data_IF_649541822358
#
_entry.id   IF_649541822358
#
_cell.length_a   1.000
_cell.length_b   1.000
_cell.length_c   1.000
_cell.angle_alpha   90.00
_cell.angle_beta   90.00
_cell.angle_gamma   90.00
#
_symmetry.space_group_name_H-M   'P 1'
#
loop_
_entity.id
_entity.type
_entity.pdbx_description
1 polymer ?
#
# COMPACT_ATOMS: atom_id res chain seq x y z
N UNK A 1 -11.98 -28.11 -51.55
CA UNK A 1 -12.83 -29.07 -50.48
C UNK A 1 -11.74 -29.31 -49.56
N UNK A 2 -11.78 -28.68 -48.35
CA UNK A 2 -12.32 -29.43 -46.95
C UNK A 2 -10.68 -29.75 -46.11
N UNK A 3 -10.48 -29.59 -45.18
CA UNK A 3 -10.69 -28.73 -43.97
C UNK A 3 -9.68 -28.47 -42.89
N UNK A 4 -9.10 -27.21 -42.32
CA UNK A 4 -8.93 -27.11 -41.64
C UNK A 4 -9.40 -28.08 -40.78
N UNK A 5 -9.17 -28.22 -39.34
CA UNK A 5 -9.64 -28.44 -37.77
C UNK A 5 -8.12 -28.28 -36.51
N UNK A 6 -8.80 -26.79 -35.99
CA UNK A 6 -8.24 -26.85 -34.98
C UNK A 6 -8.64 -27.59 -33.70
N UNK A 7 -7.46 -27.94 -32.89
CA UNK A 7 -7.21 -28.62 -31.72
C UNK A 7 -6.62 -28.14 -30.68
N UNK A 8 -6.95 -27.65 -29.41
CA UNK A 8 -6.90 -27.43 -27.91
C UNK A 8 -7.86 -26.68 -27.39
N UNK A 9 -7.72 -26.88 -26.31
CA UNK A 9 -7.97 -27.46 -25.28
C UNK A 9 -8.55 -27.96 -24.27
N UNK A 10 -8.46 -29.78 -23.91
CA UNK A 10 -9.44 -29.87 -22.69
C UNK A 10 -8.49 -30.74 -21.35
N UNK A 11 -8.07 -29.84 -20.94
CA UNK A 11 -7.21 -30.49 -19.46
C UNK A 11 -7.05 -29.50 -18.63
N UNK A 12 -8.16 -28.43 -18.63
CA UNK A 12 -7.97 -27.67 -16.91
C UNK A 12 -9.15 -27.74 -16.29
N UNK A 13 -10.37 -28.30 -16.58
CA UNK A 13 -11.41 -28.38 -15.97
C UNK A 13 -11.46 -29.72 -15.15
N UNK A 14 -10.69 -30.53 -14.98
CA UNK A 14 -10.67 -31.57 -13.76
C UNK A 14 -9.77 -31.14 -12.41
N UNK A 15 -8.94 -30.45 -12.42
CA UNK A 15 -8.47 -30.14 -11.12
C UNK A 15 -9.10 -28.69 -10.16
N UNK A 16 -10.13 -28.62 -10.88
CA UNK A 16 -10.90 -27.68 -9.89
C UNK A 16 -12.29 -28.28 -9.07
N UNK A 17 -12.78 -30.07 -9.31
CA UNK A 17 -13.50 -30.84 -9.01
C UNK A 17 -13.25 -31.76 -7.75
N UNK A 18 -12.17 -31.32 -7.35
CA UNK A 18 -12.17 -32.18 -6.31
C UNK A 18 -11.57 -32.49 -5.14
N UNK A 19 -12.07 -30.94 -4.65
CA UNK A 19 -11.75 -30.19 -3.43
C UNK A 19 -12.89 -30.04 -2.94
N UNK A 20 -14.20 -30.44 -3.45
CA UNK A 20 -15.69 -30.22 -2.62
C UNK A 20 -15.95 -31.54 -1.77
N UNK A 21 -15.18 -32.48 -1.39
CA UNK A 21 -15.52 -33.42 -0.34
C UNK A 21 -14.63 -33.72 0.87
N UNK A 22 -14.34 -33.27 1.47
CA UNK A 22 -14.17 -33.53 3.17
C UNK A 22 -14.39 -32.43 4.03
N UNK A 23 -15.76 -32.34 4.21
CA UNK A 23 -16.30 -31.95 5.48
C UNK A 23 -16.23 -33.36 6.41
N UNK A 24 -15.69 -33.05 7.62
CA UNK A 24 -15.88 -34.02 8.23
C UNK A 24 -15.69 -33.20 10.07
N UNK A 25 -16.17 -32.36 10.92
CA UNK A 25 -16.24 -32.82 12.14
C UNK A 25 -15.02 -32.51 12.70
N UNK A 26 -14.68 -31.08 13.43
CA UNK A 26 -13.98 -30.90 14.33
C UNK A 26 -14.79 -29.31 15.01
N UNK A 27 -14.80 -29.53 16.30
CA UNK A 27 -15.12 -28.82 17.71
C UNK A 27 -15.99 -27.50 17.05
N UNK A 28 -16.90 -26.83 18.05
CA UNK A 28 -17.67 -25.53 17.34
C UNK A 28 -16.28 -24.73 18.70
N UNK A 29 -16.38 -23.49 18.38
CA UNK A 29 -16.36 -22.69 19.48
C UNK A 29 -14.86 -21.90 19.43
N UNK A 30 -14.50 -20.82 18.45
CA UNK A 30 -13.64 -20.09 19.18
C UNK A 30 -13.17 -19.19 17.89
N UNK A 31 -13.25 -19.16 16.56
CA UNK A 31 -12.00 -18.26 16.01
C UNK A 31 -13.09 -17.38 14.46
N UNK A 32 -14.56 -17.09 14.53
CA UNK A 32 -14.96 -16.45 13.67
C UNK A 32 -15.32 -15.02 14.68
N UNK A 33 -15.31 -14.63 15.91
CA UNK A 33 -15.03 -13.42 16.59
C UNK A 33 -14.03 -12.95 16.63
N UNK A 34 -13.28 -13.17 16.51
CA UNK A 34 -11.73 -12.50 16.09
C UNK A 34 -11.86 -11.71 14.96
N UNK A 35 -12.02 -12.17 13.48
CA UNK A 35 -11.96 -11.15 12.41
C UNK A 35 -12.91 -10.37 12.24
N UNK A 36 -13.46 -9.81 13.86
CA UNK A 36 -14.31 -8.50 13.34
C UNK A 36 -13.71 -7.50 13.97
N UNK A 37 -12.29 -7.61 14.07
CA UNK A 37 -11.77 -6.65 15.02
C UNK A 37 -11.47 -5.29 14.16
N UNK A 38 -11.22 -5.18 12.90
CA UNK A 38 -11.51 -3.92 11.98
C UNK A 38 -12.53 -3.11 11.66
N UNK A 39 -14.17 -3.91 12.09
CA UNK A 39 -14.87 -3.57 11.51
C UNK A 39 -15.91 -3.13 12.89
N UNK A 40 -15.74 -3.50 13.95
CA UNK A 40 -16.44 -3.68 15.19
C UNK A 40 -15.93 -2.78 16.24
N UNK A 41 -14.29 -2.16 15.75
CA UNK A 41 -13.85 -0.83 17.07
C UNK A 41 -14.43 0.40 16.41
N UNK A 42 -15.31 0.41 15.54
CA UNK A 42 -16.28 1.56 14.89
C UNK A 42 -16.61 2.47 16.11
N UNK A 43 -16.73 2.01 17.07
CA UNK A 43 -17.30 2.63 18.67
C UNK A 43 -16.66 2.59 20.15
N UNK A 44 -15.41 1.59 19.99
CA UNK A 44 -14.73 1.88 21.41
C UNK A 44 -13.48 2.30 21.83
N UNK A 45 -12.78 3.12 20.65
CA UNK A 45 -11.14 3.17 20.23
C UNK A 45 -11.17 3.72 19.57
N UNK A 46 -10.67 4.79 19.79
CA UNK A 46 -10.92 6.15 19.03
C UNK A 46 -9.76 6.24 18.58
N UNK A 47 -8.62 5.71 19.69
CA UNK A 47 -7.13 6.24 19.96
C UNK A 47 -6.59 4.99 19.43
N UNK A 48 -7.38 3.49 19.10
CA UNK A 48 -6.95 2.73 17.94
C UNK A 48 -7.06 2.84 16.89
N UNK A 49 -8.20 3.51 16.41
CA UNK A 49 -8.36 4.04 15.23
C UNK A 49 -7.48 5.08 14.46
N UNK A 50 -7.42 6.40 14.89
CA UNK A 50 -6.29 7.13 14.79
C UNK A 50 -4.49 6.61 14.59
N UNK A 51 -4.61 5.55 15.55
CA UNK A 51 -3.28 4.75 15.09
C UNK A 51 -3.65 3.89 13.58
N UNK A 52 -4.58 3.56 13.75
CA UNK A 52 -4.77 2.12 12.67
C UNK A 52 -4.47 3.28 10.73
N UNK A 53 -4.95 4.63 11.20
CA UNK A 53 -5.06 5.33 10.15
C UNK A 53 -3.34 6.27 10.26
N UNK A 54 -3.14 6.20 10.94
CA UNK A 54 -1.17 6.57 11.15
C UNK A 54 -0.43 5.54 10.64
N UNK A 55 -0.67 4.45 10.70
CA UNK A 55 -0.08 3.34 10.10
C UNK A 55 0.11 2.84 8.65
N UNK A 56 -1.23 3.37 8.20
CA UNK A 56 -1.48 3.04 6.92
C UNK A 56 -0.44 3.35 5.84
N UNK A 57 -0.21 4.82 5.76
CA UNK A 57 0.64 5.45 5.01
C UNK A 57 2.49 4.31 5.40
N UNK A 58 2.53 4.15 6.54
CA UNK A 58 4.05 3.42 6.59
C UNK A 58 3.55 2.12 6.36
N UNK A 59 2.56 1.02 6.66
CA UNK A 59 2.63 0.22 6.39
C UNK A 59 2.70 0.01 4.47
N UNK A 60 1.68 0.62 3.60
CA UNK A 60 2.52 0.95 2.32
C UNK A 60 2.90 1.43 1.86
N UNK A 61 4.18 1.99 2.60
CA UNK A 61 5.53 2.23 2.23
C UNK A 61 6.15 0.72 2.08
N UNK A 62 6.38 -0.02 3.24
CA UNK A 62 6.28 -0.88 3.59
C UNK A 62 6.54 -2.10 2.83
N UNK A 63 4.97 -2.29 2.12
CA UNK A 63 4.24 -3.74 1.49
C UNK A 63 5.34 -3.60 0.35
N UNK A 64 5.97 -2.31 -0.31
CA UNK A 64 6.32 -2.13 -1.89
C UNK A 64 6.70 -0.95 -1.87
N UNK A 65 6.28 -0.43 -1.37
CA UNK A 65 6.26 1.31 -1.75
C UNK A 65 4.45 1.88 -2.24
N UNK A 66 3.88 2.18 -1.22
CA UNK A 66 2.43 2.39 -1.25
C UNK A 66 1.48 1.15 -1.84
N UNK A 67 0.11 1.08 -1.20
CA UNK A 67 -0.62 0.49 -1.63
C UNK A 67 -1.13 0.11 -2.77
N UNK A 68 -0.76 1.14 -3.61
CA UNK A 68 -1.01 1.40 -5.09
C UNK A 68 0.38 1.27 -5.93
N UNK A 69 1.37 0.85 -5.65
CA UNK A 69 2.42 0.26 -6.72
C UNK A 69 3.61 0.90 -7.35
N UNK A 70 4.16 1.59 -5.82
CA UNK A 70 5.59 1.67 -6.36
C UNK A 70 7.15 0.92 -6.37
N UNK A 71 6.77 -0.11 -7.10
CA UNK A 71 7.30 -1.18 -7.50
C UNK A 71 8.61 -0.38 -7.80
N UNK A 72 9.46 0.35 -7.33
CA UNK A 72 10.80 0.84 -7.26
C UNK A 72 11.52 -0.41 -7.91
N UNK A 73 12.15 -1.03 -8.81
CA UNK A 73 13.06 -1.48 -9.74
C UNK A 73 14.46 -1.28 -8.98
N UNK A 74 14.49 -2.23 -7.38
CA UNK A 74 15.45 -2.68 -7.15
C UNK A 74 16.35 -3.84 -7.87
N UNK A 75 17.13 -3.41 -8.19
CA UNK A 75 17.91 -4.34 -9.31
C UNK A 75 17.90 -5.82 -8.87
N UNK A 76 16.88 -6.30 -9.88
CA UNK A 76 17.10 -7.86 -9.81
C UNK A 76 17.66 -8.58 -11.05
N UNK A 77 18.81 -9.16 -10.48
CA UNK A 77 19.46 -10.21 -11.69
C UNK A 77 18.56 -10.96 -12.44
N UNK A 78 18.36 -10.80 -13.69
CA UNK A 78 17.27 -11.42 -14.42
C UNK A 78 16.26 -13.07 -13.57
N UNK A 79 15.21 -13.03 -12.73
CA UNK A 79 14.80 -14.31 -13.10
C UNK A 79 14.56 -14.96 -13.81
N UNK A 80 14.48 -16.43 -14.06
CA UNK A 80 14.04 -17.40 -14.95
C UNK A 80 12.88 -17.07 -15.67
N UNK A 81 12.61 -17.44 -16.54
CA UNK A 81 11.20 -16.90 -17.43
C UNK A 81 10.18 -17.80 -16.68
N UNK A 82 10.21 -18.86 -15.70
CA UNK A 82 8.94 -19.35 -15.16
C UNK A 82 9.07 -18.72 -13.86
N UNK A 83 9.86 -18.31 -13.02
CA UNK A 83 9.11 -17.13 -12.28
C UNK A 83 8.31 -16.01 -12.30
N UNK A 84 9.21 -15.12 -13.67
CA UNK A 84 7.95 -13.94 -13.63
C UNK A 84 6.45 -14.31 -14.29
N UNK A 85 6.55 -15.59 -14.98
CA UNK A 85 4.73 -15.96 -15.26
C UNK A 85 4.30 -16.42 -14.01
N UNK A 86 4.42 -16.75 -13.10
CA UNK A 86 4.35 -17.27 -11.73
C UNK A 86 3.83 -16.21 -10.96
N UNK A 87 5.19 -15.35 -10.53
CA UNK A 87 4.79 -13.97 -10.01
C UNK A 87 4.17 -12.66 -10.11
N UNK A 88 4.00 -13.00 -11.94
CA UNK A 88 2.46 -12.47 -12.90
C UNK A 88 1.67 -12.63 -12.74
N UNK A 89 1.14 -14.04 -12.71
CA UNK A 89 -0.37 -14.50 -12.01
C UNK A 89 -0.38 -14.58 -10.67
N UNK A 90 0.50 -14.51 -9.62
CA UNK A 90 0.20 -14.63 -8.25
C UNK A 90 0.26 -13.05 -7.92
N UNK A 91 0.33 -12.29 -8.34
CA UNK A 91 0.50 -10.53 -8.48
C UNK A 91 -1.34 -10.32 -8.68
N UNK A 92 -1.48 -10.94 -9.91
CA UNK A 92 -2.35 -10.80 -10.45
C UNK A 92 -3.67 -11.47 -9.42
N UNK A 93 -3.22 -12.75 -8.81
CA UNK A 93 -4.56 -13.44 -7.87
C UNK A 93 -4.61 -12.76 -6.73
N UNK A 94 -3.62 -12.18 -6.51
CA UNK A 94 -3.45 -11.53 -4.72
C UNK A 94 -4.02 -10.08 -4.47
N UNK A 95 -3.31 -9.48 -5.67
CA UNK A 95 -3.57 -7.69 -5.22
C UNK A 95 -3.77 -6.47 -6.42
N UNK A 96 -4.77 -7.82 -7.57
CA UNK A 96 -4.73 -7.38 -8.76
C UNK A 96 -3.71 -7.05 -9.53
N UNK A 97 -3.81 -6.49 -10.98
CA UNK A 97 -2.56 -6.15 -11.67
C UNK A 97 -1.76 -4.55 -10.73
N UNK A 98 -0.79 -5.61 -9.69
CA UNK A 98 0.34 -4.60 -9.93
C UNK A 98 1.32 -4.47 -10.90
N UNK A 99 1.41 -4.08 -11.77
CA UNK A 99 2.03 -3.76 -12.40
C UNK A 99 2.66 -2.45 -12.08
N UNK A 100 4.27 -2.25 -11.48
CA UNK A 100 5.26 -1.46 -11.24
C UNK A 100 4.95 0.33 -11.72
N UNK A 101 4.59 0.99 -11.13
CA UNK A 101 4.47 2.15 -11.52
C UNK A 101 5.67 2.41 -12.18
N UNK A 102 7.05 1.94 -12.41
CA UNK A 102 8.15 2.50 -13.61
C UNK A 102 7.72 1.77 -14.95
N UNK A 103 6.47 1.22 -15.11
CA UNK A 103 6.08 0.62 -16.19
C UNK A 103 5.12 2.04 -16.57
N UNK A 104 5.23 2.62 -18.17
CA UNK A 104 4.59 3.75 -18.42
C UNK A 104 3.47 3.32 -19.81
N UNK A 105 3.17 2.34 -19.50
CA UNK A 105 2.34 2.33 -20.79
C UNK A 105 0.78 2.46 -20.11
N UNK A 106 -0.08 2.75 -21.48
CA UNK A 106 -1.37 2.83 -21.29
C UNK A 106 -1.98 1.34 -21.31
N UNK A 107 -3.38 1.17 -20.02
CA UNK A 107 -3.78 -0.43 -19.78
C UNK A 107 -5.54 0.03 -19.06
N UNK A 108 -6.20 -0.83 -20.07
CA UNK A 108 -7.52 -0.52 -19.84
C UNK A 108 -8.00 -2.20 -19.84
N UNK A 109 -8.65 -2.44 -18.69
CA UNK A 109 -9.46 -4.11 -18.49
C UNK A 109 -10.84 -3.45 -18.08
N UNK A 110 -11.78 -4.45 -18.20
CA UNK A 110 -13.22 -4.34 -17.50
C UNK A 110 -12.68 -5.71 -15.71
N UNK A 111 -12.83 -4.89 -15.01
CA UNK A 111 -12.72 -5.66 -13.85
C UNK A 111 -13.77 -7.13 -13.83
N UNK A 112 -13.24 -8.24 -13.32
CA UNK A 112 -13.64 -9.42 -13.63
C UNK A 112 -15.55 -9.51 -12.57
N UNK A 113 -15.00 -8.37 -11.73
CA UNK A 113 -16.62 -8.68 -10.88
C UNK A 113 -17.42 -7.58 -11.06
N UNK A 114 -16.87 -6.52 -12.31
CA UNK A 114 -17.49 -5.67 -12.59
C UNK A 114 -17.30 -4.12 -12.66
N UNK A 115 -17.84 -3.17 -13.40
CA UNK A 115 -16.76 -1.85 -13.15
C UNK A 115 -15.16 -2.09 -14.49
N UNK A 116 -15.00 -0.90 -15.02
CA UNK A 116 -13.83 -0.66 -15.42
C UNK A 116 -12.12 -0.07 -14.60
N UNK A 117 -11.45 -0.28 -15.31
CA UNK A 117 -10.16 0.42 -14.77
C UNK A 117 -9.37 0.73 -15.97
N UNK A 118 -8.93 1.89 -15.95
CA UNK A 118 -8.12 2.03 -17.14
C UNK A 118 -6.77 3.47 -16.23
N UNK A 119 -5.85 2.97 -16.82
CA UNK A 119 -4.81 3.97 -16.77
C UNK A 119 -3.84 4.12 -18.21
N UNK A 120 -3.47 5.53 -17.81
CA UNK A 120 -3.02 6.41 -18.85
C UNK A 120 -1.81 6.95 -18.57
N UNK A 121 -0.99 7.15 -19.34
CA UNK A 121 0.31 7.72 -18.61
C UNK A 121 0.70 9.09 -20.05
N UNK A 122 1.89 10.06 -19.40
CA UNK A 122 1.68 10.86 -20.42
C UNK A 122 3.24 11.53 -19.88
N UNK A 123 3.69 11.40 -20.85
CA UNK A 123 5.29 12.12 -20.48
C UNK A 123 5.59 13.85 -21.56
N UNK A 124 6.15 14.78 -20.90
CA UNK A 124 6.65 15.84 -21.29
C UNK A 124 7.45 15.88 -23.04
N UNK A 125 8.41 14.57 -22.59
CA UNK A 125 9.54 13.94 -23.28
C UNK A 125 8.86 13.49 -25.05
N UNK A 126 9.66 14.25 -26.56
CA UNK A 126 9.53 14.28 -27.16
C UNK A 126 8.86 12.41 -27.82
N UNK A 127 9.99 11.57 -27.20
CA UNK A 127 10.27 10.77 -26.94
C UNK A 127 9.68 9.51 -25.81
N UNK A 128 8.06 9.29 -26.25
CA UNK A 128 7.53 8.93 -24.43
C UNK A 128 7.90 7.30 -24.54
N UNK A 129 9.16 6.69 -24.54
CA UNK A 129 9.15 5.51 -24.31
C UNK A 129 9.10 5.22 -22.67
N UNK A 130 8.41 4.35 -22.58
CA UNK A 130 8.54 3.45 -21.48
C UNK A 130 9.78 2.73 -20.85
N UNK A 131 9.38 2.17 -19.39
CA UNK A 131 10.95 1.27 -19.54
C UNK A 131 10.66 -0.11 -20.05
N UNK A 132 9.48 -0.66 -20.78
CA UNK A 132 9.96 -1.47 -20.95
C UNK A 132 10.66 -1.66 -23.16
N UNK A 133 10.43 -0.52 -23.40
CA UNK A 133 10.76 0.09 -24.39
C UNK A 133 12.22 -0.26 -24.44
N UNK A 134 12.83 -0.32 -23.21
CA UNK A 134 14.47 -0.24 -22.76
C UNK A 134 14.98 -1.52 -22.67
N UNK A 135 14.12 -2.65 -22.54
CA UNK A 135 14.33 -3.75 -22.35
C UNK A 135 13.95 -3.98 -23.93
N UNK A 136 13.11 -3.98 -24.06
CA UNK A 136 13.11 -4.49 -25.98
C UNK A 136 13.77 -4.05 -27.21
N UNK A 137 14.01 -2.63 -26.96
CA UNK A 137 14.96 -1.93 -28.12
C UNK A 137 15.62 -1.10 -27.86
N UNK A 138 16.30 -0.92 -26.82
CA UNK A 138 17.71 -0.34 -26.01
C UNK A 138 17.13 1.48 -25.75
N UNK A 139 15.60 1.47 -25.85
CA UNK A 139 15.43 3.14 -26.04
C UNK A 139 15.22 3.27 -24.65
N UNK A 140 15.87 4.63 -24.62
CA UNK A 140 16.06 5.50 -23.30
C UNK A 140 14.34 5.85 -22.33
N UNK A 141 13.73 5.46 -21.41
CA UNK A 141 12.66 5.84 -20.64
C UNK A 141 12.80 7.53 -20.35
N UNK A 142 11.79 8.11 -20.59
CA UNK A 142 11.54 9.27 -20.07
C UNK A 142 12.18 9.36 -18.65
N UNK A 143 12.72 10.66 -18.68
CA UNK A 143 13.40 11.28 -17.14
C UNK A 143 12.14 11.72 -16.26
N UNK A 144 10.76 11.72 -16.80
CA UNK A 144 9.71 12.22 -15.80
C UNK A 144 8.26 11.82 -16.47
N UNK A 145 7.33 11.25 -15.77
CA UNK A 145 5.84 10.90 -16.47
C UNK A 145 5.02 10.99 -15.46
N UNK A 146 3.52 11.19 -15.93
CA UNK A 146 2.62 11.38 -15.25
C UNK A 146 1.75 9.91 -15.42
N UNK A 147 1.35 9.28 -14.58
CA UNK A 147 -0.19 7.96 -14.68
C UNK A 147 -1.26 8.17 -14.31
N UNK A 148 -2.37 8.41 -14.31
CA UNK A 148 -2.95 8.44 -13.87
C UNK A 148 -4.21 6.95 -14.21
N UNK A 149 -4.71 6.58 -13.18
CA UNK A 149 -5.21 5.02 -13.00
C UNK A 149 -6.81 5.96 -12.20
N UNK A 150 -7.32 5.28 -13.13
CA UNK A 150 -8.81 5.64 -13.13
C UNK A 150 -10.06 4.24 -12.52
N UNK A 151 -10.30 4.18 -11.68
CA UNK A 151 -11.51 2.93 -10.98
C UNK A 151 -13.06 3.58 -11.24
N UNK A 152 -13.66 2.73 -12.52
CA UNK A 152 -14.74 3.38 -12.29
C UNK A 152 -15.81 2.35 -11.63
N UNK A 153 -15.74 1.93 -10.50
CA UNK A 153 -16.96 0.92 -9.42
C UNK A 153 -16.12 -0.06 -9.67
N UNK A 154 -14.82 -0.22 -9.83
CA UNK A 154 -14.22 -1.70 -10.19
C UNK A 154 -14.03 -2.73 -8.81
N UNK A 155 -14.54 -3.81 -9.13
CA UNK A 155 -14.54 -4.70 -8.22
C UNK A 155 -13.44 -5.99 -9.27
N UNK A 156 -12.55 -5.62 -8.68
CA UNK A 156 -11.31 -7.16 -9.50
C UNK A 156 -11.66 -8.37 -9.26
N UNK A 157 -12.85 -9.13 -8.45
CA UNK A 157 -13.14 -10.25 -8.44
C UNK A 157 -14.63 -10.45 -8.03
N UNK A 158 -15.41 -11.75 -8.76
CA UNK A 158 -16.76 -12.02 -8.84
C UNK A 158 -17.35 -12.01 -7.16
N UNK A 159 -16.27 -12.55 -6.31
CA UNK A 159 -16.49 -13.15 -5.04
C UNK A 159 -16.10 -11.91 -3.85
N UNK A 160 -15.17 -10.89 -4.37
CA UNK A 160 -15.03 -9.71 -3.17
C UNK A 160 -16.59 -9.02 -2.45
N UNK A 161 -16.10 -8.66 -1.58
CA UNK A 161 -17.32 -7.25 -0.98
C UNK A 161 -16.70 -5.93 -1.69
N UNK A 162 -15.45 -5.83 -1.87
CA UNK A 162 -14.84 -4.82 -1.74
C UNK A 162 -15.04 -4.95 -3.55
N UNK A 163 -15.20 -2.91 -3.58
CA UNK A 163 -15.49 -2.27 -4.68
C UNK A 163 -14.50 -1.34 -4.58
N UNK A 164 -13.58 -0.60 -5.83
CA UNK A 164 -12.90 0.38 -5.39
C UNK A 164 -13.56 1.18 -6.78
N UNK A 165 -13.21 3.04 -6.23
CA UNK A 165 -13.91 4.06 -7.14
C UNK A 165 -13.21 5.36 -7.21
N UNK A 166 -13.35 5.69 -7.97
CA UNK A 166 -12.15 7.08 -8.20
C UNK A 166 -10.55 7.24 -8.62
N UNK A 167 -9.65 7.99 -8.62
CA UNK A 167 -8.61 8.31 -9.23
C UNK A 167 -7.32 8.14 -8.17
N UNK A 168 -6.26 7.82 -9.03
CA UNK A 168 -4.92 7.37 -8.39
C UNK A 168 -3.86 8.04 -9.40
N UNK A 169 -2.75 9.04 -8.73
CA UNK A 169 -2.38 9.99 -9.92
C UNK A 169 -0.68 9.87 -9.39
N UNK A 170 0.14 9.40 -10.20
CA UNK A 170 1.71 9.54 -10.01
C UNK A 170 2.15 10.46 -10.58
N UNK A 171 3.54 11.34 -10.54
CA UNK A 171 3.99 11.72 -11.31
C UNK A 171 5.50 11.13 -10.73
N UNK A 172 6.58 10.76 -11.51
CA UNK A 172 7.47 10.55 -11.75
C UNK A 172 8.19 11.69 -12.22
N UNK A 173 10.01 11.98 -11.33
CA UNK A 173 10.45 13.35 -11.85
C UNK A 173 11.87 12.76 -11.11
N UNK A 174 12.78 13.09 -12.05
CA UNK A 174 14.72 12.63 -11.74
C UNK A 174 14.41 11.61 -11.67
N UNK A 175 14.03 11.06 -13.06
CA UNK A 175 14.82 9.23 -13.45
C UNK A 175 15.94 8.96 -14.09
N UNK A 176 16.28 8.30 -13.83
CA UNK A 176 17.83 8.04 -14.93
C UNK A 176 17.48 7.46 -16.10
N UNK A 177 17.81 7.79 -17.12
CA UNK A 177 18.34 7.32 -18.86
C UNK A 177 18.44 5.98 -18.60
N UNK A 178 19.35 5.28 -17.57
CA UNK A 178 19.97 3.73 -17.23
C UNK A 178 19.69 3.45 -16.27
N UNK A 179 19.41 1.94 -16.40
CA UNK A 179 19.31 1.07 -15.24
C UNK A 179 20.68 1.50 -14.17
N UNK A 180 19.96 1.83 -12.64
CA UNK A 180 19.08 1.54 -12.27
C UNK A 180 18.65 2.87 -12.39
N UNK A 181 16.86 2.58 -12.66
CA UNK A 181 16.13 4.28 -13.18
C UNK A 181 15.80 4.82 -11.92
N UNK A 182 15.83 4.72 -11.32
CA UNK A 182 15.25 5.43 -9.78
C UNK A 182 17.06 5.11 -9.07
N UNK A 183 17.20 6.58 -8.53
CA UNK A 183 18.36 7.14 -8.36
C UNK A 183 18.84 8.22 -7.21
N UNK A 184 19.44 9.02 -6.69
CA UNK A 184 19.48 9.45 -5.56
C UNK A 184 18.59 10.91 -5.91
N UNK A 185 17.40 11.65 -5.89
CA UNK A 185 16.63 12.72 -6.09
C UNK A 185 15.61 12.20 -6.94
N UNK A 186 15.97 11.11 -6.99
CA UNK A 186 14.21 10.65 -7.95
C UNK A 186 13.19 11.20 -6.63
N UNK A 187 12.03 11.64 -7.63
CA UNK A 187 11.12 12.07 -6.94
C UNK A 187 9.36 11.55 -7.40
N UNK A 188 9.02 11.35 -6.72
CA UNK A 188 7.40 10.16 -6.47
C UNK A 188 6.16 11.45 -5.90
N UNK A 189 5.25 11.86 -6.82
CA UNK A 189 4.34 12.71 -5.84
C UNK A 189 2.68 11.68 -6.37
N UNK A 190 2.10 11.35 -4.73
CA UNK A 190 1.10 10.89 -5.56
C UNK A 190 -0.17 11.25 -5.37
N UNK A 191 -1.15 11.64 -5.80
CA UNK A 191 -2.66 12.11 -5.29
C UNK A 191 -3.59 10.95 -5.56
N UNK A 192 -4.28 11.22 -4.79
CA UNK A 192 -5.67 10.39 -4.46
C UNK A 192 -6.74 10.80 -4.28
N UNK A 193 -7.77 10.43 -4.79
CA UNK A 193 -9.26 11.05 -4.38
C UNK A 193 -10.07 9.14 -5.12
N UNK A 194 -10.15 8.47 -3.60
CA UNK A 194 -10.79 7.02 -4.03
C UNK A 194 -11.53 6.90 -3.33
N UNK A 195 -12.39 6.36 -3.26
CA UNK A 195 -13.00 5.19 -2.46
C UNK A 195 -13.66 3.67 -2.36
N UNK A 196 -13.28 3.36 -1.44
CA UNK A 196 -13.46 1.80 -1.35
C UNK A 196 -14.42 1.41 -0.29
N UNK A 197 -15.39 0.22 -0.35
CA UNK A 197 -16.46 0.41 -0.34
C UNK A 197 -16.21 -1.63 -0.11
N UNK A 198 -16.78 -2.30 1.19
CA UNK A 198 -16.97 -3.17 1.41
C UNK A 198 -18.16 -3.31 1.74
N UNK A 199 -19.30 -3.97 0.45
CA UNK A 199 -20.65 -3.82 0.46
C UNK A 199 -21.59 -4.97 1.43
N UNK A 200 -20.93 -5.86 1.57
CA UNK A 200 -21.73 -6.72 2.67
C UNK A 200 -21.83 -6.32 3.51
N UNK A 201 -20.34 -5.25 4.10
CA UNK A 201 -20.28 -4.80 5.92
C UNK A 201 -21.37 -3.39 5.58
N UNK A 202 -21.33 -2.70 4.64
CA UNK A 202 -21.83 -1.50 4.48
C UNK A 202 -21.00 -0.35 4.98
N UNK A 203 -20.11 -0.85 4.76
CA UNK A 203 -18.64 0.19 5.23
C UNK A 203 -18.01 0.95 3.91
N UNK A 204 -17.60 2.14 4.02
CA UNK A 204 -16.47 2.77 3.08
C UNK A 204 -15.66 3.69 3.44
N UNK A 205 -14.50 3.68 2.83
CA UNK A 205 -13.81 4.44 3.65
C UNK A 205 -13.26 5.61 2.25
N UNK A 206 -13.14 7.16 2.24
CA UNK A 206 -12.99 7.55 1.20
C UNK A 206 -11.27 8.26 1.78
N UNK A 207 -9.98 8.27 0.63
CA UNK A 207 -9.17 8.36 0.84
C UNK A 207 -8.61 9.92 -0.15
N UNK A 208 -8.51 10.99 -0.01
CA UNK A 208 -8.30 12.27 -0.77
C UNK A 208 -6.89 12.83 -0.03
N UNK A 209 -5.92 13.29 -1.00
CA UNK A 209 -5.27 14.57 -0.75
C UNK A 209 -5.79 15.85 -0.17
N UNK A 210 -4.50 15.88 0.62
CA UNK A 210 -5.09 17.34 1.40
C UNK A 210 -4.13 18.01 0.85
N UNK A 211 -3.15 18.09 0.34
CA UNK A 211 -2.00 18.47 -0.34
C UNK A 211 -2.53 19.73 -1.10
N UNK A 212 -1.24 20.53 -1.88
CA UNK A 212 -1.05 21.37 -3.28
C UNK A 212 -2.18 20.23 -4.06
N UNK A 213 -2.43 20.94 -5.01
CA UNK A 213 -3.35 20.59 -6.66
C UNK A 213 -1.70 19.49 -6.92
N UNK A 214 -2.02 18.75 -7.78
CA UNK A 214 -1.08 18.18 -8.76
C UNK A 214 -1.15 18.57 -10.01
N UNK A 215 -0.01 19.22 -10.42
CA UNK A 215 0.56 19.61 -11.68
C UNK A 215 1.48 18.90 -12.37
N UNK A 216 1.41 18.97 -13.76
CA UNK A 216 2.59 18.27 -14.61
C UNK A 216 2.31 19.42 -16.06
N UNK A 217 3.54 19.26 -17.13
CA UNK A 217 3.36 19.67 -17.87
C UNK A 217 2.89 18.70 -19.23
N UNK A 218 2.34 17.74 -19.21
CA UNK A 218 1.38 17.04 -20.25
C UNK A 218 0.51 15.67 -19.10
N UNK A 219 -0.72 15.96 -19.67
CA UNK A 219 -1.79 15.36 -19.51
C UNK A 219 -2.58 16.30 -18.42
N UNK A 220 -3.44 16.34 -17.70
CA UNK A 220 -4.40 16.62 -16.35
C UNK A 220 -4.78 16.13 -15.47
N UNK A 221 -3.57 16.46 -14.56
CA UNK A 221 -3.86 15.67 -12.82
C UNK A 221 -4.85 16.53 -12.36
N UNK A 222 -6.15 15.26 -11.67
CA UNK A 222 -7.48 15.92 -11.27
C UNK A 222 -6.97 15.48 -9.76
N UNK A 223 -6.11 15.36 -8.98
CA UNK A 223 -5.83 15.05 -7.37
C UNK A 223 -5.13 16.20 -6.51
N UNK A 224 -4.93 16.12 -6.01
CA UNK A 224 -4.29 17.25 -4.92
C UNK A 224 -3.63 16.33 -4.29
N UNK A 225 -2.29 16.54 -3.62
CA UNK A 225 -1.14 15.60 -3.43
C UNK A 225 -1.41 14.81 -1.90
N UNK A 226 -1.22 13.40 -2.17
CA UNK A 226 -1.59 12.90 -1.42
C UNK A 226 0.33 12.19 -0.35
N UNK A 227 0.81 12.40 -1.02
CA UNK A 227 1.99 11.60 -0.69
C UNK A 227 3.13 12.54 -1.46
N UNK A 228 4.75 12.52 -1.13
CA UNK A 228 5.80 12.73 -1.95
C UNK A 228 7.23 11.89 -0.96
N UNK A 229 7.23 10.81 -2.25
CA UNK A 229 8.82 10.18 -2.13
C UNK A 229 9.76 10.82 -2.37
N UNK A 230 10.75 11.01 -1.64
CA UNK A 230 12.13 11.83 -2.46
C UNK A 230 13.03 10.63 -2.25
N UNK A 231 13.99 9.89 -2.94
CA UNK A 231 14.84 9.00 -2.71
C UNK A 231 16.53 9.76 -1.94
N UNK A 232 16.63 9.08 -1.02
CA UNK A 232 17.93 10.30 -1.05
C UNK A 232 19.20 9.31 -1.26
N UNK A 233 19.28 8.22 -0.90
CA UNK A 233 20.42 7.04 -1.30
C UNK A 233 19.72 5.92 -2.09
N UNK A 234 20.50 5.64 -2.98
CA UNK A 234 20.63 4.55 -3.90
C UNK A 234 21.54 3.62 -3.69
N UNK A 235 21.34 2.43 -3.62
CA UNK A 235 22.46 1.69 -3.34
C UNK A 235 22.01 1.16 -4.69
N UNK A 236 23.20 0.52 -5.80
CA UNK A 236 23.35 0.04 -7.02
C UNK A 236 24.18 -0.66 -7.12
N UNK A 237 23.98 -1.95 -7.91
CA UNK A 237 24.56 -3.08 -7.72
C UNK A 237 24.70 -4.01 -6.62
N UNK A 238 26.19 -5.08 -6.31
CA UNK A 238 25.71 -5.54 -5.41
C UNK A 238 26.64 -4.97 -4.06
N UNK A 239 26.18 -3.53 -3.74
CA UNK A 239 26.81 -2.84 -2.61
C UNK A 239 25.73 -3.42 -1.51
N UNK A 240 26.51 -3.90 -0.36
CA UNK A 240 25.76 -3.93 1.32
C UNK A 240 25.49 -2.49 1.71
N UNK A 241 24.23 -2.38 2.47
CA UNK A 241 23.98 -1.17 3.28
C UNK A 241 22.85 -1.31 3.37
N UNK A 242 22.59 0.75 3.41
CA UNK A 242 21.11 0.82 3.41
C UNK A 242 20.56 1.90 2.04
N UNK A 243 19.56 1.29 1.45
CA UNK A 243 19.25 2.24 0.70
C UNK A 243 17.91 3.04 1.14
N UNK A 244 18.17 4.70 1.09
CA UNK A 244 16.99 5.53 1.69
C UNK A 244 16.59 6.44 1.19
N UNK A 245 14.89 6.21 1.20
CA UNK A 245 13.93 7.43 0.86
C UNK A 245 13.23 8.37 1.95
N UNK A 246 13.03 9.41 1.88
CA UNK A 246 11.77 10.12 2.78
C UNK A 246 10.36 10.34 2.51
N UNK A 247 9.51 10.01 3.15
CA UNK A 247 7.96 10.27 2.65
C UNK A 247 7.54 11.30 3.37
N UNK A 248 6.73 12.39 2.75
CA UNK A 248 5.53 13.34 3.24
C UNK A 248 4.00 12.78 2.93
N UNK A 249 3.75 12.99 4.31
CA UNK A 249 2.18 12.51 3.92
C UNK A 249 1.30 13.88 4.21
N UNK A 250 -0.13 13.89 3.44
CA UNK A 250 -0.84 14.92 3.35
C UNK A 250 -2.33 14.38 2.99
N UNK A 251 -2.73 13.35 3.87
CA UNK A 251 -4.69 12.74 3.34
C UNK A 251 -5.18 13.57 4.22
N UNK A 252 -6.54 13.02 3.75
CA UNK A 252 -7.69 13.56 4.29
C UNK A 252 -8.74 11.62 4.32
N UNK A 253 -8.80 11.16 5.36
CA UNK A 253 -9.89 10.11 5.37
C UNK A 253 -10.85 9.85 6.21
N UNK A 254 -11.93 9.48 5.41
CA UNK A 254 -13.05 9.30 6.12
C UNK A 254 -13.49 8.17 5.97
N UNK A 255 -14.48 7.32 7.56
CA UNK A 255 -15.01 6.26 6.96
C UNK A 255 -16.33 6.48 6.98
N UNK A 256 -17.20 5.84 6.57
CA UNK A 256 -18.94 6.14 6.66
C UNK A 256 -19.60 4.46 6.83
N UNK A 257 -20.72 4.51 7.55
CA UNK A 257 -21.16 3.03 7.77
C UNK A 257 -22.36 3.80 6.89
N UNK A 258 -23.01 3.20 5.58
CA UNK A 258 -24.03 4.04 4.72
C UNK A 258 -23.96 5.15 4.58
N UNK A 259 -24.58 6.08 4.97
CA UNK A 259 -24.04 7.37 4.43
C UNK A 259 -23.56 8.00 5.56
N UNK A 260 -23.30 7.60 7.03
CA UNK A 260 -23.28 8.36 8.21
C UNK A 260 -21.32 8.28 8.56
N UNK A 261 -21.10 9.58 8.63
CA UNK A 261 -19.53 9.50 8.84
C UNK A 261 -19.34 8.74 10.22
N UNK A 262 -18.11 8.20 10.27
CA UNK A 262 -18.11 7.64 11.47
C UNK A 262 -16.51 8.22 11.80
N UNK A 263 -15.86 8.81 11.09
CA UNK A 263 -14.85 9.68 11.11
C UNK A 263 -14.61 10.09 10.48
N UNK A 264 -13.63 11.37 10.38
CA UNK A 264 -12.27 11.90 9.93
C UNK A 264 -11.07 11.84 10.43
N UNK A 265 -10.11 11.64 9.42
CA UNK A 265 -8.86 11.97 10.01
C UNK A 265 -7.95 12.74 9.08
N UNK A 266 -7.31 13.72 9.43
CA UNK A 266 -6.65 14.68 8.68
C UNK A 266 -4.47 13.91 9.30
N UNK A 267 -4.58 13.52 8.30
CA UNK A 267 -3.19 12.76 8.29
C UNK A 267 -1.89 13.78 7.92
N UNK A 268 -0.98 13.84 8.27
CA UNK A 268 0.26 14.82 8.08
C UNK A 268 1.44 14.31 8.24
N UNK A 269 2.59 14.51 8.24
CA UNK A 269 3.83 14.35 8.75
C UNK A 269 4.60 15.31 9.08
N UNK A 270 4.66 15.86 10.64
CA UNK A 270 5.31 17.13 10.85
C UNK A 270 6.61 17.01 10.70
N UNK A 271 7.21 16.00 10.18
CA UNK A 271 8.48 15.63 10.39
C UNK A 271 8.99 14.47 8.78
N UNK A 272 9.58 14.16 7.80
CA UNK A 272 9.38 13.52 6.84
C UNK A 272 9.81 12.01 7.53
N UNK A 273 9.20 11.02 7.26
CA UNK A 273 9.13 9.72 7.74
C UNK A 273 10.49 8.96 6.55
N UNK A 274 11.24 8.74 7.76
CA UNK A 274 12.55 7.81 7.24
C UNK A 274 12.40 6.62 6.85
N UNK A 275 12.61 6.10 5.74
CA UNK A 275 12.66 4.75 5.18
C UNK A 275 13.89 4.16 4.19
N UNK A 276 14.13 3.36 4.66
CA UNK A 276 15.07 2.39 4.61
C UNK A 276 15.11 0.90 3.67
N UNK A 277 15.78 0.35 2.95
CA UNK A 277 15.73 -1.09 2.87
C UNK A 277 17.19 -1.57 3.22
N UNK A 278 17.00 -2.75 3.91
CA UNK A 278 18.79 -2.88 4.68
C UNK A 278 18.81 -4.29 4.07
N UNK A 279 19.95 -4.13 3.31
CA UNK A 279 20.36 -5.23 2.61
C UNK A 279 21.87 -5.56 2.72
N UNK A 280 22.30 -5.33 4.09
CA UNK A 280 23.69 -6.14 4.76
C UNK A 280 23.63 -7.37 4.75
N UNK A 281 22.66 -8.15 4.64
CA UNK A 281 22.78 -9.63 4.74
C UNK A 281 23.21 -9.65 3.02
N UNK A 282 23.96 -11.05 2.87
CA UNK A 282 23.33 -11.65 1.72
C UNK A 282 22.61 -12.23 1.02
N UNK A 283 22.26 -12.84 1.95
CA UNK A 283 20.77 -13.62 1.77
C UNK A 283 19.59 -13.02 1.40
N UNK A 284 18.87 -12.68 0.48
CA UNK A 284 17.94 -11.48 0.36
C UNK A 284 16.35 -11.98 0.91
N UNK A 285 16.15 -13.25 1.30
CA UNK A 285 15.43 -13.74 2.62
C UNK A 285 15.49 -13.04 3.98
N UNK A 286 16.48 -12.49 4.33
CA UNK A 286 16.84 -11.92 5.42
C UNK A 286 16.97 -10.38 5.50
N UNK A 287 16.51 -9.64 4.09
CA UNK A 287 16.57 -8.27 4.19
C UNK A 287 15.50 -8.11 4.63
N UNK A 288 15.76 -6.37 5.01
CA UNK A 288 14.78 -5.79 6.46
C UNK A 288 14.55 -4.61 5.10
N UNK A 289 12.91 -4.05 5.23
CA UNK A 289 12.68 -2.28 5.43
C UNK A 289 12.85 -1.57 6.69
N UNK A 290 12.93 -0.70 6.80
CA UNK A 290 13.25 0.07 8.17
C UNK A 290 12.55 1.73 7.79
N UNK A 291 11.89 1.89 9.37
CA UNK A 291 11.02 3.18 9.72
C UNK A 291 11.91 3.32 10.18
N UNK A 292 13.00 4.38 10.03
CA UNK A 292 13.78 4.53 11.55
C UNK A 292 13.34 5.90 11.90
N UNK A 293 13.37 7.12 11.86
CA UNK A 293 13.07 8.29 12.07
C UNK A 293 11.39 9.33 11.21
N UNK A 294 11.49 10.14 11.62
CA UNK A 294 9.92 11.06 11.69
C UNK A 294 8.53 11.03 12.21
N UNK A 295 8.04 11.71 12.01
CA UNK A 295 6.87 11.71 12.68
C UNK A 295 5.40 12.06 12.03
N UNK A 296 4.40 11.02 11.94
CA UNK A 296 3.22 11.33 11.75
C UNK A 296 2.22 11.74 12.68
N UNK A 297 1.25 12.43 12.44
CA UNK A 297 0.37 12.83 12.85
C UNK A 297 -1.09 12.90 12.55
N UNK A 298 -2.01 12.37 13.54
CA UNK A 298 -3.27 12.50 12.90
C UNK A 298 -4.06 13.14 13.45
N UNK A 299 -5.05 14.01 12.96
CA UNK A 299 -5.83 14.93 13.70
C UNK A 299 -7.32 14.06 13.59
N UNK A 300 -7.89 13.87 14.23
CA UNK A 300 -9.59 13.03 14.26
C UNK A 300 -10.49 14.24 15.03
N UNK A 301 -11.05 14.73 13.60
CA UNK A 301 -11.96 15.33 13.75
C UNK A 301 -13.20 15.86 14.45
N UNK A 302 -13.92 14.74 14.56
CA UNK A 302 -15.30 14.72 15.10
C UNK A 302 -14.75 14.55 16.87
N UNK A 303 -13.59 14.30 17.11
CA UNK A 303 -13.49 13.47 18.45
C UNK A 303 -12.55 15.23 19.14
N UNK A 304 -12.22 16.16 18.17
CA UNK A 304 -11.17 17.21 18.43
C UNK A 304 -9.96 16.70 19.51
N UNK A 305 -9.09 15.56 18.73
CA UNK A 305 -8.08 15.17 19.08
C UNK A 305 -6.87 15.11 18.40
N UNK A 306 -5.87 14.89 18.45
CA UNK A 306 -4.73 14.92 17.75
C UNK A 306 -3.61 14.32 18.46
N UNK A 307 -3.20 12.91 17.71
CA UNK A 307 -2.42 11.71 17.57
C UNK A 307 -0.97 11.90 17.07
N UNK A 308 -0.11 12.40 17.75
CA UNK A 308 1.11 12.26 16.79
C UNK A 308 2.16 10.73 17.41
N UNK A 309 2.77 10.06 16.56
CA UNK A 309 3.14 9.09 16.34
C UNK A 309 4.73 9.76 16.50
N UNK A 310 5.63 8.98 17.09
CA UNK A 310 7.41 8.88 17.05
C UNK A 310 7.91 7.58 16.77
N UNK A 311 9.02 7.38 15.99
CA UNK A 311 9.82 6.39 15.96
C UNK A 311 10.74 6.22 17.50
N UNK A 312 10.54 5.40 18.10
CA UNK A 312 11.37 5.23 19.24
C UNK A 312 12.54 4.44 19.41
N UNK A 313 12.33 3.72 18.45
CA UNK A 313 13.31 2.53 17.85
C UNK A 313 13.32 2.05 16.22
N UNK A 314 14.02 1.86 15.84
CA UNK A 314 14.11 1.60 13.87
C UNK A 314 12.93 0.64 13.82
N UNK A 315 11.42 0.23 13.54
CA UNK A 315 10.99 -0.49 13.16
C UNK A 315 11.20 -1.43 12.19
N UNK A 316 11.11 -2.95 11.88
CA UNK A 316 11.77 -3.41 10.91
C UNK A 316 10.82 -4.45 10.77
N UNK A 317 10.44 -4.45 9.15
CA UNK A 317 9.87 -5.11 8.20
C UNK A 317 10.39 -6.30 7.48
N UNK A 318 10.51 -7.46 7.52
CA UNK A 318 11.08 -8.40 6.57
C UNK A 318 10.56 -8.61 5.26
N UNK A 319 11.66 -8.23 4.58
CA UNK A 319 11.65 -7.93 3.17
C UNK A 319 10.53 -9.13 2.55
N UNK A 320 10.42 -10.01 2.89
CA UNK A 320 9.84 -11.27 2.01
C UNK A 320 8.75 -11.29 2.21
N UNK A 321 8.14 -11.15 3.69
CA UNK A 321 6.31 -11.46 4.17
C UNK A 321 5.91 -9.73 4.23
N UNK A 322 6.60 -8.91 4.58
CA UNK A 322 6.56 -7.42 4.88
C UNK A 322 5.59 -7.41 6.06
N UNK A 323 5.78 -8.40 7.27
CA UNK A 323 5.34 -8.08 8.27
C UNK A 323 6.83 -7.73 9.13
N UNK A 324 6.06 -6.64 9.74
CA UNK A 324 7.08 -6.15 11.36
C UNK A 324 7.40 -7.10 12.17
N UNK A 325 9.25 -7.43 12.38
CA UNK A 325 9.26 -7.98 13.19
C UNK A 325 9.93 -7.46 14.48
N UNK A 326 10.49 -6.38 14.70
CA UNK A 326 11.17 -5.50 15.46
C UNK A 326 10.59 -4.34 15.58
N UNK A 327 10.67 -3.03 16.58
CA UNK A 327 10.97 -2.30 17.07
C UNK A 327 9.50 -1.40 17.73
N UNK A 328 9.85 0.08 17.94
CA UNK A 328 8.89 0.70 18.91
C UNK A 328 8.59 1.62 18.55
N UNK A 329 7.69 2.40 18.28
CA UNK A 329 7.29 3.91 18.42
C UNK A 329 6.12 4.18 19.88
N UNK A 330 6.25 5.91 19.88
CA UNK A 330 5.91 6.23 21.00
C UNK A 330 4.35 7.31 20.27
N UNK A 331 3.86 7.42 21.20
CA UNK A 331 2.69 8.28 20.44
C UNK A 331 2.13 9.32 21.50
N UNK A 332 1.66 10.65 21.82
CA UNK A 332 1.05 11.27 22.39
C UNK A 332 -0.09 12.18 21.92
N UNK A 333 -1.20 11.88 22.64
CA UNK A 333 -2.82 12.95 22.40
C UNK A 333 -2.67 14.17 23.12
N UNK A 334 -3.67 14.79 22.17
CA UNK A 334 -3.11 16.43 22.67
C UNK A 334 -4.83 16.44 22.29
N UNK A 335 -5.64 17.91 22.65
CA UNK A 335 -6.62 18.66 22.34
C UNK A 335 -7.71 17.90 23.31
N UNK A 336 -8.76 17.14 23.15
CA UNK A 336 -10.16 17.16 23.80
C UNK A 336 -9.53 15.46 24.61
N UNK A 337 -8.67 14.90 24.15
CA UNK A 337 -7.99 13.36 24.51
C UNK A 337 -6.46 13.70 24.80
N UNK A 338 -5.95 14.01 26.29
CA UNK A 338 -4.98 13.57 26.74
C UNK A 338 -4.15 12.86 27.04
N UNK A 339 -2.78 12.34 27.05
CA UNK A 339 -2.12 11.15 27.12
C UNK A 339 -1.27 10.66 26.38
N UNK A 340 -0.37 9.58 26.38
CA UNK A 340 0.21 8.94 25.74
C UNK A 340 0.50 7.56 25.65
N UNK A 341 1.01 6.85 24.61
CA UNK A 341 1.24 5.32 24.45
C UNK A 341 2.27 4.88 24.08
N UNK A 342 2.64 3.59 23.64
CA UNK A 342 3.26 2.84 23.10
C UNK A 342 2.74 1.91 21.85
N UNK A 343 3.54 1.71 20.70
CA UNK A 343 3.24 0.75 20.19
C UNK A 343 4.75 -0.15 19.39
N UNK A 344 4.85 -1.90 20.20
CA UNK A 344 5.72 -2.13 19.97
C UNK A 344 5.67 -3.36 18.94
N UNK A 345 6.25 -3.87 18.24
CA UNK A 345 6.17 -4.59 16.72
C UNK A 345 6.80 -5.71 17.08
N UNK A 346 6.30 -6.76 17.15
CA UNK A 346 6.45 -8.25 17.12
C UNK A 346 6.01 -9.37 16.67
N UNK A 347 6.48 -10.16 15.45
CA UNK A 347 5.52 -11.17 15.11
C UNK A 347 5.15 -11.24 14.04
N UNK A 348 4.97 -10.04 13.17
CA UNK A 348 4.24 -10.12 12.45
C UNK A 348 2.79 -8.88 12.72
N UNK A 349 2.65 -8.62 14.33
CA UNK A 349 1.40 -7.34 14.38
C UNK A 349 2.99 -6.46 15.43
N UNK A 350 1.72 -5.24 15.24
CA UNK A 350 1.69 -4.02 16.53
C UNK A 350 0.64 -4.26 17.28
N UNK A 351 1.45 -3.98 18.94
CA UNK A 351 0.69 -3.89 19.91
C UNK A 351 0.64 -2.76 20.99
N UNK A 352 -0.24 -2.09 21.10
CA UNK A 352 -0.19 -0.71 21.88
C UNK A 352 -0.80 -0.73 22.96
N UNK A 353 -0.51 0.20 23.87
CA UNK A 353 -0.89 0.36 25.21
C UNK A 353 -0.76 2.51 25.61
N UNK A 354 -1.86 2.73 26.00
CA UNK A 354 -1.98 3.89 26.42
C UNK A 354 -2.63 4.09 27.85
N UNK A 355 -2.42 5.69 27.65
CA UNK A 355 -3.38 6.11 29.07
C UNK A 355 -3.65 7.62 28.73
N UNK A 356 -4.84 7.62 28.74
CA UNK A 356 -5.57 9.08 28.33
C UNK A 356 -6.68 9.52 29.32
N UNK A 357 -6.73 11.06 29.26
CA UNK A 357 -7.56 12.10 30.12
C UNK A 357 -8.16 12.42 29.47
N UNK A 358 -9.78 12.23 29.32
CA UNK A 358 -10.60 13.40 28.80
C UNK A 358 -10.80 14.69 29.39
N UNK A 359 -11.74 15.42 28.50
CA UNK A 359 -11.96 16.86 28.77
C UNK A 359 -12.61 16.81 30.14
N UNK A 360 -13.14 15.85 30.86
CA UNK A 360 -13.66 15.76 32.14
C UNK A 360 -12.74 15.48 33.20
N UNK A 361 -11.78 15.32 32.98
CA UNK A 361 -10.78 14.88 33.91
C UNK A 361 -10.90 13.26 33.89
N UNK A 362 -11.49 12.48 33.45
CA UNK A 362 -11.27 10.76 33.74
C UNK A 362 -10.44 10.60 33.21
N UNK A 363 -9.65 9.41 33.76
CA UNK A 363 -8.27 8.81 33.19
C UNK A 363 -8.96 7.41 32.82
N UNK A 364 -8.68 6.69 31.60
CA UNK A 364 -8.35 5.40 30.87
C UNK A 364 -7.28 5.36 30.97
N UNK A 365 -7.14 3.96 30.46
CA UNK A 365 -6.15 3.38 29.79
C UNK A 365 -6.73 1.82 28.76
N UNK A 366 -6.45 2.04 27.57
CA UNK A 366 -6.73 1.17 26.41
C UNK A 366 -5.47 0.06 25.97
N UNK A 367 -5.57 -0.70 25.57
CA UNK A 367 -4.55 -1.25 24.50
C UNK A 367 -5.17 -2.71 23.38
N UNK A 368 -4.67 -2.91 22.36
CA UNK A 368 -5.11 -3.42 21.65
C UNK A 368 -3.53 -4.02 20.21
N UNK A 369 -4.46 -4.66 19.32
CA UNK A 369 -3.27 -4.40 18.19
C UNK A 369 -3.86 -4.32 17.06
N UNK A 370 -3.02 -3.77 15.81
CA UNK A 370 -2.99 -3.59 14.69
C UNK A 370 -2.18 -4.56 13.73
N UNK A 371 -3.06 -4.98 13.06
CA UNK A 371 -2.69 -6.48 12.35
C UNK A 371 -2.33 -6.02 10.57
N UNK A 372 -1.31 -6.76 10.53
CA UNK A 372 -0.41 -6.12 9.16
C UNK A 372 -0.34 -6.99 7.56
N UNK A 373 -1.16 -8.11 8.25
CA UNK A 373 -1.20 -9.57 7.13
C UNK A 373 -1.96 -9.39 5.57
N UNK A 374 -1.95 -7.87 5.98
CA UNK A 374 -2.37 -7.92 4.37
C UNK A 374 -0.97 -8.27 3.19
N UNK A 375 0.05 -8.10 3.51
CA UNK A 375 1.31 -8.15 3.27
C UNK A 375 1.74 -9.92 3.05
N UNK A 376 1.19 -10.19 3.65
CA UNK A 376 1.84 -11.93 4.34
C UNK A 376 1.36 -12.63 2.76
N UNK A 377 2.63 -12.71 1.44
CA UNK A 377 2.17 -13.97 0.79
C UNK A 377 2.19 -14.93 1.03
N UNK A 378 1.24 -16.17 1.17
CA UNK A 378 1.04 -17.82 1.54
C UNK A 378 2.32 -18.39 0.43
N UNK A 379 3.60 -18.77 1.68
CA UNK A 379 4.48 -19.42 0.98
C UNK A 379 5.11 -20.47 0.86
N UNK A 380 3.23 -21.28 0.19
CA UNK A 380 3.15 -22.34 -0.37
C UNK A 380 3.00 -22.52 -1.44
N UNK A 381 3.29 -21.26 -2.44
CA UNK A 381 4.27 -21.54 -3.74
C UNK A 381 5.09 -21.17 -4.16
N UNK A 382 6.69 -21.59 -2.76
CA UNK A 382 8.24 -21.21 -3.84
C UNK A 382 8.39 -22.86 -4.03
#
# INVERSE_FOLDING_TARGET
MLSRTYFLPISLILAIGLLALSCTNKSKNSDQDNKLALGLLIQNDKVGEALTSAFDPVSGSMEGLSGEGASTALYRTKPAFGEEVAYTFYKLWQKGPSLGELQAYNISFDCLGGGDYQRQVYSTDTNAYDFIDYFLNGNHPSSSFFASKDFQNCKFLPFTSWKIDGVSENIWSGLSSSSPFVQNGTVLKIGINRTIENSSRGISYKVTGSGSALTYGAGSPTTNLAYTLTWNNILTGQMSGISSYSQDVSVLREAYSGADLVYSHAITTPSSLQYGADKSDSNPLSWYRLWSAGSIQVQHVEENFTLLVSVTSPVKWKYVDCLPKSGEVSFTLSGSLTGSGVMSFSNGSGHYTYSVTDADGNSSSGNGSVDFSSCAVPLILL
#
